data_IF_007103243236
#
_entry.id   IF_007103243236
#
_cell.length_a   1.000
_cell.length_b   1.000
_cell.length_c   1.000
_cell.angle_alpha   90.00
_cell.angle_beta   90.00
_cell.angle_gamma   90.00
#
_symmetry.space_group_name_H-M   'P 1'
#
loop_
_entity.id
_entity.type
_entity.pdbx_description
1 polymer ?
#
# COMPACT_ATOMS: atom_id res chain seq x y z
N UNK A 1 34.31 15.76 -36.05
CA UNK A 1 34.81 14.82 -34.52
C UNK A 1 33.87 15.46 -33.77
N UNK A 2 32.96 15.34 -33.58
CA UNK A 2 31.80 15.89 -32.36
C UNK A 2 31.05 14.82 -32.03
N UNK A 3 31.77 14.45 -30.53
CA UNK A 3 30.74 13.13 -30.18
C UNK A 3 29.97 13.89 -28.71
N UNK A 4 28.64 13.41 -29.50
CA UNK A 4 27.62 13.99 -28.61
C UNK A 4 27.42 12.63 -27.36
N UNK A 5 27.38 13.30 -26.39
CA UNK A 5 27.61 12.32 -24.96
C UNK A 5 25.66 12.65 -24.83
N UNK A 6 24.97 11.68 -24.76
CA UNK A 6 24.03 11.77 -24.38
C UNK A 6 24.17 11.64 -22.84
N UNK A 7 23.01 12.29 -22.09
CA UNK A 7 22.85 12.16 -20.58
C UNK A 7 22.54 11.05 -20.31
N UNK A 8 22.90 9.66 -19.56
CA UNK A 8 22.21 8.59 -19.23
C UNK A 8 21.39 9.41 -17.91
N UNK A 9 20.06 8.82 -18.19
CA UNK A 9 18.98 9.11 -17.37
C UNK A 9 18.91 8.47 -16.39
N UNK A 10 18.95 9.01 -14.90
CA UNK A 10 19.32 8.31 -13.78
C UNK A 10 18.45 7.95 -13.58
N UNK A 11 19.03 6.60 -12.66
CA UNK A 11 18.20 5.64 -11.83
C UNK A 11 16.70 5.45 -12.07
N UNK A 12 15.81 4.86 -12.98
CA UNK A 12 14.78 4.64 -12.53
C UNK A 12 14.47 4.21 -11.02
N UNK A 13 13.89 5.10 -9.82
CA UNK A 13 13.60 4.88 -8.62
C UNK A 13 13.18 3.11 -8.25
N UNK A 14 14.25 2.79 -7.73
CA UNK A 14 14.04 1.52 -6.40
C UNK A 14 11.91 1.87 -6.18
N UNK A 15 11.49 1.50 -6.94
CA UNK A 15 9.76 1.16 -6.81
C UNK A 15 9.49 0.71 -5.26
N UNK A 16 9.62 1.13 -4.39
CA UNK A 16 9.47 0.46 -2.79
C UNK A 16 8.73 -0.45 -3.13
N UNK A 17 8.84 -1.60 -3.02
CA UNK A 17 7.82 -2.95 -2.93
C UNK A 17 7.16 -2.90 -2.50
N UNK A 18 5.66 -2.52 -2.05
CA UNK A 18 4.83 -1.73 -1.11
C UNK A 18 4.26 -3.11 -1.11
N UNK A 19 3.90 -4.41 -0.06
CA UNK A 19 3.53 -5.33 0.34
C UNK A 19 2.11 -5.54 1.21
N UNK A 20 1.06 -5.70 1.12
CA UNK A 20 0.03 -5.74 1.78
C UNK A 20 -0.15 -7.04 1.91
N UNK A 21 -0.75 -7.53 3.72
CA UNK A 21 -1.48 -7.27 4.25
C UNK A 21 -1.63 -7.47 5.07
N UNK A 22 -1.88 -6.97 6.60
CA UNK A 22 -2.86 -7.45 7.11
C UNK A 22 -4.21 -7.50 7.27
N UNK A 23 -5.15 -8.44 6.78
CA UNK A 23 -6.18 -8.77 7.08
C UNK A 23 -6.54 -9.12 8.13
N UNK A 24 -8.13 -8.16 8.82
CA UNK A 24 -8.36 -9.33 9.95
C UNK A 24 -9.36 -10.79 9.15
N UNK A 25 -9.00 -11.99 10.04
CA UNK A 25 -9.42 -12.88 9.47
C UNK A 25 -10.71 -12.82 10.94
N UNK A 26 -12.36 -13.30 10.25
CA UNK A 26 -13.16 -13.99 10.90
C UNK A 26 -13.10 -15.73 10.73
N UNK A 27 -13.42 -16.53 11.54
CA UNK A 27 -13.80 -17.74 11.54
C UNK A 27 -15.19 -17.46 10.57
N UNK A 28 -15.07 -18.07 9.10
CA UNK A 28 -16.46 -18.04 7.86
C UNK A 28 -17.09 -19.24 8.79
N UNK A 29 -18.51 -18.95 9.61
CA UNK A 29 -19.36 -20.23 10.24
C UNK A 29 -20.43 -20.61 9.43
N UNK A 30 -20.32 -19.87 7.68
CA UNK A 30 -21.62 -20.49 7.09
C UNK A 30 -21.78 -21.60 6.31
N UNK A 31 -20.06 -22.99 6.94
CA UNK A 31 -20.31 -23.95 5.88
C UNK A 31 -19.98 -24.75 7.14
N UNK A 32 -20.25 -26.33 6.48
CA UNK A 32 -20.05 -27.23 7.20
C UNK A 32 -18.48 -27.55 7.47
N UNK A 33 -18.48 -27.58 9.32
CA UNK A 33 -17.18 -27.85 9.97
C UNK A 33 -15.88 -28.51 8.83
N UNK A 34 -14.34 -28.28 9.00
CA UNK A 34 -13.42 -27.24 9.42
C UNK A 34 -14.03 -25.78 8.92
N UNK A 35 -14.70 -24.77 9.81
CA UNK A 35 -14.18 -23.37 9.37
C UNK A 35 -13.01 -22.75 8.83
N UNK A 36 -12.94 -22.57 7.63
CA UNK A 36 -12.05 -21.97 7.18
C UNK A 36 -12.22 -19.86 7.72
N UNK A 37 -10.95 -19.80 7.84
CA UNK A 37 -10.47 -17.90 7.87
C UNK A 37 -10.60 -17.46 7.05
N UNK A 38 -11.75 -16.70 6.78
CA UNK A 38 -11.79 -15.75 5.38
C UNK A 38 -11.21 -14.37 6.11
N UNK A 39 -10.64 -13.51 4.96
CA UNK A 39 -10.15 -12.36 5.22
C UNK A 39 -11.61 -11.66 5.32
N UNK A 40 -11.42 -10.59 6.44
CA UNK A 40 -12.59 -9.65 6.28
C UNK A 40 -12.09 -8.46 6.97
N UNK A 41 -12.62 -7.38 6.49
CA UNK A 41 -11.97 -5.74 6.56
C UNK A 41 -11.46 -5.05 5.82
N UNK A 42 -10.42 -3.88 5.95
CA UNK A 42 -10.19 -3.30 5.46
C UNK A 42 -8.29 -3.74 4.99
N UNK A 43 -7.79 -3.76 3.87
CA UNK A 43 -6.67 -3.74 3.27
C UNK A 43 -5.85 -2.47 3.87
N UNK A 44 -4.48 -2.55 3.86
CA UNK A 44 -3.89 -1.90 5.32
C UNK A 44 -2.22 -1.95 4.18
N UNK A 45 -1.66 -1.20 3.24
CA UNK A 45 -0.07 -1.39 2.66
C UNK A 45 0.99 -1.17 4.22
N UNK A 46 1.92 -2.10 3.79
CA UNK A 46 2.89 -2.15 4.62
C UNK A 46 4.24 -1.92 3.96
N UNK A 47 5.05 -1.98 4.63
CA UNK A 47 7.05 -2.06 4.43
C UNK A 47 7.36 -3.25 4.83
N UNK A 48 7.99 -4.80 4.55
CA UNK A 48 8.36 -5.00 5.07
C UNK A 48 9.79 -4.80 5.92
N UNK A 49 9.54 -5.28 7.39
CA UNK A 49 10.56 -5.08 8.25
C UNK A 49 9.25 -4.13 9.42
N UNK A 50 8.92 -3.02 8.79
CA UNK A 50 8.05 -2.41 9.72
C UNK A 50 7.42 -3.05 10.72
N UNK A 51 7.26 -1.86 11.41
CA UNK A 51 5.70 -2.48 12.19
C UNK A 51 4.49 -2.22 12.90
N UNK A 52 4.70 -0.84 11.98
CA UNK A 52 4.06 0.12 11.35
C UNK A 52 3.20 -0.07 9.91
N UNK A 53 2.05 0.25 9.36
CA UNK A 53 1.21 0.46 8.06
C UNK A 53 1.60 1.45 7.63
N UNK A 54 1.61 1.85 6.44
CA UNK A 54 1.27 3.30 5.70
C UNK A 54 0.49 4.49 6.37
N UNK A 55 -0.78 3.72 6.95
CA UNK A 55 -1.54 4.77 7.63
C UNK A 55 -1.05 4.86 9.06
N UNK A 56 -0.16 4.40 10.04
CA UNK A 56 -0.05 4.28 11.02
C UNK A 56 -0.22 3.54 11.74
N UNK A 57 -0.90 2.17 11.74
CA UNK A 57 -2.05 1.47 12.34
C UNK A 57 -0.69 -0.10 12.96
N UNK A 58 -0.82 0.10 14.08
CA UNK A 58 0.44 -1.01 14.18
C UNK A 58 -0.08 -2.32 13.93
N UNK A 59 1.38 -2.78 13.32
CA UNK A 59 1.16 -4.67 12.91
C UNK A 59 0.83 -5.58 14.12
N UNK A 60 1.03 -5.38 14.98
CA UNK A 60 1.41 -6.25 16.26
C UNK A 60 0.17 -6.78 16.58
N UNK A 61 0.14 -8.46 16.95
CA UNK A 61 -1.28 -9.38 17.35
C UNK A 61 -1.98 -9.52 15.84
N UNK A 62 -1.85 -9.00 14.81
CA UNK A 62 -1.93 -9.33 13.38
C UNK A 62 -1.84 -10.83 12.64
N UNK A 63 -2.66 -11.30 12.32
CA UNK A 63 -2.33 -12.56 11.32
C UNK A 63 -1.86 -12.15 9.96
N UNK A 64 -0.77 -11.97 10.07
CA UNK A 64 0.05 -11.58 8.47
C UNK A 64 0.09 -12.72 7.94
N UNK A 65 -0.33 -13.31 6.65
CA UNK A 65 -0.70 -13.91 5.73
C UNK A 65 -0.02 -13.31 4.30
N UNK A 66 1.43 -13.40 4.29
CA UNK A 66 2.18 -13.26 2.84
C UNK A 66 2.03 -11.77 1.89
N UNK A 67 2.92 -11.64 1.14
CA UNK A 67 3.65 -10.82 0.58
C UNK A 67 3.11 -10.76 -0.92
N UNK A 68 1.71 -10.38 -0.47
CA UNK A 68 1.15 -9.55 -1.62
C UNK A 68 1.62 -8.61 -2.23
N UNK A 69 1.46 -8.24 -3.67
CA UNK A 69 1.16 -6.55 -4.39
C UNK A 69 0.00 -5.69 -3.82
N UNK A 70 0.06 -4.30 -3.54
CA UNK A 70 -1.13 -3.88 -2.85
C UNK A 70 -1.79 -3.04 -4.31
N UNK A 71 -3.23 -3.17 -4.40
CA UNK A 71 -3.63 -2.40 -4.89
C UNK A 71 -4.09 -1.38 -4.65
N UNK A 72 -4.23 -0.50 -5.11
CA UNK A 72 -5.26 1.30 -4.48
C UNK A 72 -6.79 1.08 -5.81
N UNK A 73 -6.79 0.01 -6.00
CA UNK A 73 -7.73 0.07 -6.63
C UNK A 73 -8.84 -1.28 -5.63
N UNK A 74 -8.70 -1.86 -5.11
CA UNK A 74 -9.50 -2.76 -4.29
C UNK A 74 -10.46 -1.89 -3.62
N UNK A 75 -11.81 -2.08 -3.49
CA UNK A 75 -12.80 -1.57 -2.40
C UNK A 75 -12.08 -2.00 -1.26
N UNK A 76 -11.95 -2.80 -1.01
CA UNK A 76 -11.23 -3.10 0.40
C UNK A 76 -9.88 -2.30 0.97
N UNK A 77 -9.24 -1.87 0.14
CA UNK A 77 -8.04 -0.89 0.25
C UNK A 77 -8.34 0.30 1.60
N UNK A 78 -7.50 0.44 2.27
CA UNK A 78 -7.78 2.00 3.56
C UNK A 78 -7.24 2.72 2.30
N UNK A 79 -8.12 3.97 2.90
CA UNK A 79 -8.41 5.43 1.66
C UNK A 79 -6.82 6.02 2.34
N UNK A 80 -6.96 5.86 3.49
CA UNK A 80 -5.15 6.61 3.64
C UNK A 80 -4.21 5.79 3.24
N UNK A 81 -4.17 4.54 2.82
CA UNK A 81 -2.46 3.84 2.36
C UNK A 81 -2.92 3.66 1.27
N UNK A 82 -4.07 3.84 0.53
CA UNK A 82 -3.61 4.63 -0.61
C UNK A 82 -3.40 5.80 -1.42
N UNK A 83 -3.94 7.10 -0.49
CA UNK A 83 -3.29 7.94 -0.52
C UNK A 83 -1.94 8.38 -0.07
N UNK A 84 -1.26 7.79 0.85
CA UNK A 84 0.68 7.92 1.49
C UNK A 84 0.96 6.79 0.44
N UNK A 85 0.24 5.79 -0.63
CA UNK A 85 1.21 4.80 -1.85
C UNK A 85 1.20 5.97 -3.08
N UNK A 86 0.57 7.03 -3.27
CA UNK A 86 0.68 7.85 -4.80
C UNK A 86 2.07 8.30 -4.40
N UNK A 87 2.53 8.34 -5.60
CA UNK A 87 3.71 9.41 -6.09
C UNK A 87 3.69 10.28 -5.16
N UNK A 88 4.76 11.57 -4.87
CA UNK A 88 4.76 12.67 -4.10
C UNK A 88 3.99 13.66 -5.20
N UNK A 89 4.47 13.81 -6.56
CA UNK A 89 3.94 14.56 -7.39
C UNK A 89 2.07 14.27 -7.12
N UNK A 90 1.92 13.77 -7.86
CA UNK A 90 -0.15 13.02 -7.65
C UNK A 90 -0.49 13.66 -5.93
N UNK A 91 -0.21 13.34 -5.33
CA UNK A 91 -0.60 13.70 -3.87
C UNK A 91 -0.29 14.79 -3.58
N UNK A 92 0.77 16.17 -3.71
CA UNK A 92 0.46 17.61 -4.19
C UNK A 92 -0.65 18.35 -5.41
N UNK A 93 -0.74 17.26 -6.40
CA UNK A 93 -2.23 17.64 -7.05
C UNK A 93 -3.22 17.64 -6.09
N UNK A 94 -3.65 16.60 -5.42
CA UNK A 94 -4.71 15.85 -4.85
C UNK A 94 -4.94 17.25 -3.21
N UNK A 95 -3.53 17.69 -3.04
CA UNK A 95 -3.74 18.40 -2.11
C UNK A 95 -4.50 20.02 -1.60
N UNK A 96 -5.92 19.66 -1.34
CA UNK A 96 -6.75 21.25 -0.71
C UNK A 96 -6.24 22.18 -0.32
N UNK A 97 -4.97 22.28 0.39
CA UNK A 97 -4.19 23.31 0.96
C UNK A 97 -3.60 24.07 -0.07
N UNK A 98 -2.73 23.18 -1.12
CA UNK A 98 -2.19 23.98 -2.29
C UNK A 98 -3.01 24.53 -3.07
N UNK A 99 -4.04 24.02 -3.26
CA UNK A 99 -5.00 24.73 -4.24
C UNK A 99 -6.17 26.25 -3.79
N UNK A 100 -5.57 26.52 -2.48
CA UNK A 100 -6.31 27.71 -1.90
C UNK A 100 -5.49 29.17 -1.98
N UNK A 101 -3.95 28.81 -2.55
CA UNK A 101 -3.00 29.41 -2.62
C UNK A 101 -2.86 29.80 -4.19
N UNK A 102 -3.35 29.71 -4.46
CA UNK A 102 -2.94 29.87 -6.04
C UNK A 102 -4.51 30.90 -6.83
#
# INVERSE_FOLDING_TARGET
MTSTLIPTLASQGESTQLYVTATHKVRDQSGEPPFGWVPYGVQHAWTAGSRKTLCGEWTSGWTVFWDRSFSATRAEACPACVEASLPEASRRRLDPALRRTA
#
